data_IF_497865765603
#
_entry.id   IF_497865765603
#
_cell.length_a   1.000
_cell.length_b   1.000
_cell.length_c   1.000
_cell.angle_alpha   90.00
_cell.angle_beta   90.00
_cell.angle_gamma   90.00
#
_symmetry.space_group_name_H-M   'P 1'
#
loop_
_entity.id
_entity.type
_entity.pdbx_description
1 polymer ?
#
# COMPACT_ATOMS: atom_id res chain seq x y z
N UNK A 1 20.32 -17.16 12.81
CA UNK A 1 20.23 -17.88 11.91
C UNK A 1 20.72 -18.28 10.11
N UNK A 2 19.51 -16.81 10.18
CA UNK A 2 19.76 -17.03 8.67
C UNK A 2 20.71 -16.54 8.10
N UNK A 3 21.73 -15.44 8.41
CA UNK A 3 22.98 -15.34 7.85
C UNK A 3 23.83 -16.17 7.98
N UNK A 4 24.28 -16.65 9.43
CA UNK A 4 25.33 -17.10 10.47
C UNK A 4 25.31 -18.08 9.54
N UNK A 5 24.03 -19.31 9.97
CA UNK A 5 23.74 -20.60 10.03
C UNK A 5 23.14 -21.31 8.35
N UNK A 6 22.69 -20.51 8.13
CA UNK A 6 21.89 -20.75 6.56
C UNK A 6 22.70 -20.52 5.39
N UNK A 7 23.22 -19.03 5.73
CA UNK A 7 24.35 -18.50 4.57
C UNK A 7 23.41 -17.90 3.91
N UNK A 8 21.73 -17.57 3.92
CA UNK A 8 20.79 -17.40 2.46
C UNK A 8 21.79 -16.32 1.67
N UNK A 9 22.52 -15.48 2.32
CA UNK A 9 23.25 -14.34 1.27
C UNK A 9 24.51 -13.91 2.04
N UNK A 10 25.47 -13.58 1.36
CA UNK A 10 26.71 -13.26 1.65
C UNK A 10 26.75 -11.36 2.14
N UNK A 11 25.70 -11.07 1.43
CA UNK A 11 25.67 -9.53 1.20
C UNK A 11 24.22 -9.35 2.39
N UNK A 12 24.53 -9.73 4.06
CA UNK A 12 23.78 -9.08 4.55
C UNK A 12 24.20 -8.02 5.31
N UNK A 13 22.93 -6.71 5.38
CA UNK A 13 23.26 -5.78 6.03
C UNK A 13 22.84 -5.62 7.40
N UNK A 14 23.90 -5.16 8.18
CA UNK A 14 23.72 -5.38 9.88
C UNK A 14 22.98 -3.61 9.98
N UNK A 15 22.54 -3.52 11.33
CA UNK A 15 22.00 -2.23 11.80
C UNK A 15 23.09 -1.19 12.42
N UNK A 16 23.30 -0.62 13.22
CA UNK A 16 23.88 0.42 13.85
C UNK A 16 24.87 -0.62 15.17
N UNK A 17 23.93 -1.10 15.41
CA UNK A 17 23.86 -1.93 16.87
C UNK A 17 24.29 -3.17 16.38
N UNK A 18 24.53 -3.59 14.95
CA UNK A 18 25.50 -4.89 14.85
C UNK A 18 24.74 -6.31 14.43
N UNK A 19 23.17 -5.96 14.74
CA UNK A 19 21.99 -7.21 14.12
C UNK A 19 21.97 -6.96 12.87
N UNK A 20 21.44 -8.37 12.26
CA UNK A 20 20.79 -8.16 10.76
C UNK A 20 19.77 -7.19 10.56
N UNK A 21 19.62 -6.77 9.48
CA UNK A 21 18.24 -6.36 8.55
C UNK A 21 17.87 -7.32 8.70
N UNK A 22 16.35 -7.31 8.96
CA UNK A 22 15.39 -8.68 8.60
C UNK A 22 13.92 -7.84 7.90
N UNK A 23 13.81 -6.22 8.05
CA UNK A 23 12.88 -5.87 7.41
C UNK A 23 12.07 -6.64 6.34
N UNK A 24 10.81 -6.91 6.31
CA UNK A 24 9.95 -7.11 4.93
C UNK A 24 10.09 -7.30 3.52
N UNK A 25 11.04 -6.12 3.45
CA UNK A 25 11.55 -5.76 1.51
C UNK A 25 12.55 -6.08 1.93
N UNK A 26 13.77 -6.40 2.82
CA UNK A 26 14.61 -7.91 2.53
C UNK A 26 14.75 -8.83 2.66
N UNK A 27 13.91 -9.21 3.22
CA UNK A 27 13.27 -10.95 3.42
C UNK A 27 12.05 -11.29 1.92
N UNK A 28 11.88 -10.32 1.60
CA UNK A 28 11.57 -10.49 0.07
C UNK A 28 12.12 -10.61 -1.01
N UNK A 29 13.19 -9.47 -0.72
CA UNK A 29 14.12 -10.07 -1.71
C UNK A 29 15.00 -11.33 -1.85
N UNK A 30 15.17 -12.20 -0.66
CA UNK A 30 15.46 -13.34 -0.85
C UNK A 30 14.43 -14.36 -0.75
N UNK A 31 13.37 -14.24 -0.84
CA UNK A 31 12.23 -15.01 -1.17
C UNK A 31 12.30 -16.50 -1.55
N UNK A 32 13.04 -16.33 -2.73
CA UNK A 32 13.38 -17.36 -3.13
C UNK A 32 14.68 -18.29 -2.96
N UNK A 33 15.52 -17.89 -2.16
CA UNK A 33 16.80 -18.15 -1.61
C UNK A 33 16.62 -19.80 -0.39
N UNK A 34 15.47 -19.38 0.42
CA UNK A 34 14.99 -20.25 1.19
C UNK A 34 14.20 -20.53 1.54
N UNK A 35 13.22 -21.51 1.79
CA UNK A 35 11.91 -21.88 1.82
C UNK A 35 11.38 -21.38 3.11
N UNK A 36 12.16 -20.97 4.36
CA UNK A 36 12.25 -20.54 5.39
C UNK A 36 12.13 -18.82 5.35
N UNK A 37 11.89 -18.46 4.52
CA UNK A 37 11.76 -16.85 4.02
C UNK A 37 11.00 -16.42 4.45
N UNK A 38 9.93 -17.56 3.35
CA UNK A 38 8.27 -17.47 3.20
C UNK A 38 7.13 -17.74 4.44
N UNK A 39 8.05 -18.62 5.15
CA UNK A 39 7.48 -19.15 6.42
C UNK A 39 7.59 -17.78 6.88
N UNK A 40 8.55 -16.92 7.34
CA UNK A 40 8.94 -16.19 8.30
C UNK A 40 7.72 -14.78 8.09
N UNK A 41 7.76 -14.42 6.76
CA UNK A 41 6.96 -13.37 6.01
C UNK A 41 5.51 -13.96 6.50
N UNK A 42 4.88 -15.08 6.56
CA UNK A 42 3.69 -15.12 6.57
C UNK A 42 3.51 -16.06 8.02
N UNK A 43 4.81 -16.14 9.09
CA UNK A 43 3.96 -15.71 10.62
C UNK A 43 3.78 -14.49 10.66
N UNK A 44 5.03 -13.85 10.13
CA UNK A 44 5.10 -12.51 11.00
C UNK A 44 3.89 -11.68 10.14
N UNK A 45 2.93 -11.38 9.26
CA UNK A 45 1.64 -11.15 9.02
C UNK A 45 0.77 -11.87 9.58
N UNK A 46 0.59 -13.18 9.95
CA UNK A 46 -0.40 -13.17 10.79
C UNK A 46 -0.48 -12.98 12.49
N UNK A 47 0.75 -12.87 13.10
CA UNK A 47 1.23 -12.45 13.92
C UNK A 47 0.69 -10.83 13.88
N UNK A 48 1.24 -10.28 13.27
CA UNK A 48 0.91 -8.71 13.13
C UNK A 48 -1.10 -8.62 12.88
N UNK A 49 -1.54 -9.33 12.42
CA UNK A 49 -3.22 -8.78 12.23
C UNK A 49 -3.55 -9.64 13.33
N UNK A 50 -2.99 -11.05 14.18
CA UNK A 50 -3.35 -11.08 15.64
C UNK A 50 -3.62 -9.98 16.62
N UNK A 51 -2.14 -9.92 16.88
CA UNK A 51 -1.79 -8.83 17.64
C UNK A 51 -2.04 -7.32 17.75
N UNK A 52 -2.64 -6.60 16.33
CA UNK A 52 -3.39 -5.38 15.77
C UNK A 52 -4.80 -5.46 16.30
N UNK A 53 -4.80 -6.11 15.57
CA UNK A 53 -6.54 -6.37 14.88
C UNK A 53 -7.70 -7.43 16.49
N UNK A 54 -7.10 -8.60 16.33
CA UNK A 54 -7.81 -9.63 17.00
C UNK A 54 -8.10 -10.27 18.41
N UNK A 55 -6.70 -9.79 18.85
CA UNK A 55 -6.34 -9.49 19.96
C UNK A 55 -6.56 -8.09 20.78
N UNK A 56 -6.09 -7.17 20.22
CA UNK A 56 -6.19 -5.75 20.66
C UNK A 56 -7.88 -4.81 20.81
N UNK A 57 -8.50 -5.21 19.52
CA UNK A 57 -9.85 -4.28 19.32
C UNK A 57 -10.57 -4.86 20.44
N UNK A 58 -10.96 -6.01 20.81
CA UNK A 58 -11.96 -6.26 21.59
C UNK A 58 -11.63 -5.89 23.22
N UNK A 59 -10.79 -5.32 23.32
CA UNK A 59 -9.95 -4.77 24.72
C UNK A 59 -10.54 -3.29 24.56
N UNK A 60 -10.53 -2.94 23.03
CA UNK A 60 -11.01 -1.46 23.26
C UNK A 60 -13.07 -0.71 23.15
N UNK A 61 -13.51 -2.12 23.12
CA UNK A 61 -14.73 -2.01 23.46
C UNK A 61 -15.51 -0.98 24.39
N UNK A 62 -15.79 0.11 24.04
CA UNK A 62 -16.47 0.89 24.99
C UNK A 62 -17.85 0.37 25.64
N UNK A 63 -17.82 -0.31 26.96
CA UNK A 63 -18.54 -1.17 27.65
C UNK A 63 -20.31 -0.19 27.65
N UNK A 64 -20.40 1.14 27.39
CA UNK A 64 -21.73 1.63 27.37
C UNK A 64 -22.21 1.72 26.22
N UNK A 65 -21.37 1.48 25.13
CA UNK A 65 -21.91 1.75 23.87
C UNK A 65 -21.71 0.35 23.20
N UNK A 66 -20.88 -0.85 23.53
CA UNK A 66 -20.61 -2.06 22.77
C UNK A 66 -20.10 -1.62 21.36
N UNK A 67 -19.41 -0.56 20.99
CA UNK A 67 -18.60 -0.06 20.19
C UNK A 67 -16.92 0.24 20.25
N UNK A 68 -16.35 0.34 19.57
CA UNK A 68 -14.83 0.95 19.02
C UNK A 68 -15.61 2.29 18.81
N UNK A 69 -14.39 2.82 19.50
CA UNK A 69 -14.18 4.22 18.88
C UNK A 69 -12.95 4.99 18.76
N UNK A 70 -12.46 5.20 17.78
CA UNK A 70 -11.30 6.10 17.20
C UNK A 70 -11.37 7.49 17.23
N UNK A 71 -10.22 8.04 17.64
CA UNK A 71 -10.25 9.30 17.67
C UNK A 71 -9.03 9.64 16.04
N UNK A 72 -10.13 10.43 15.34
CA UNK A 72 -9.46 11.26 13.92
C UNK A 72 -9.31 12.63 14.16
N UNK A 73 -7.60 12.61 14.26
CA UNK A 73 -7.10 13.97 14.17
C UNK A 73 -6.39 14.41 13.07
N UNK A 74 -7.26 15.87 13.16
CA UNK A 74 -6.74 16.72 12.09
C UNK A 74 -5.72 17.84 11.75
N UNK A 75 -4.89 17.71 12.50
CA UNK A 75 -3.33 18.58 12.29
C UNK A 75 -2.28 17.33 13.19
N UNK A 76 -2.02 16.53 12.72
CA UNK A 76 -0.73 15.70 13.54
C UNK A 76 -0.20 15.58 12.14
N UNK A 77 -0.97 15.05 10.80
CA UNK A 77 -0.15 14.93 9.61
C UNK A 77 0.33 16.21 8.93
N UNK A 78 1.49 16.47 8.84
CA UNK A 78 2.46 17.48 8.00
C UNK A 78 1.60 17.32 6.44
N UNK A 79 0.65 16.73 5.72
CA UNK A 79 0.07 16.52 4.48
C UNK A 79 -1.12 17.07 4.38
N UNK A 80 -1.74 17.34 6.07
CA UNK A 80 -3.43 17.77 6.17
C UNK A 80 -4.38 16.52 5.89
N UNK A 81 -3.63 15.29 5.47
CA UNK A 81 -4.87 14.21 5.64
C UNK A 81 -5.08 13.88 7.34
N UNK A 82 -6.16 13.24 7.54
CA UNK A 82 -6.74 12.75 8.93
C UNK A 82 -5.33 11.58 9.22
N UNK A 83 -5.85 11.71 10.63
CA UNK A 83 -4.87 10.23 11.03
C UNK A 83 -5.67 9.67 12.01
N UNK A 84 -5.89 8.47 12.24
CA UNK A 84 -6.47 7.70 13.47
C UNK A 84 -6.24 7.17 14.41
N UNK A 85 -6.16 7.26 16.14
CA UNK A 85 -5.73 6.60 16.61
C UNK A 85 -6.43 6.35 18.10
N UNK A 86 -6.19 5.27 18.75
CA UNK A 86 -6.81 4.32 19.33
C UNK A 86 -8.14 3.75 19.50
N UNK A 87 -8.37 3.05 18.65
CA UNK A 87 -7.03 2.51 17.08
C UNK A 87 -6.82 3.21 16.18
N UNK A 88 -6.12 2.76 15.64
CA UNK A 88 -5.93 3.22 14.07
C UNK A 88 -6.44 2.27 12.84
N UNK A 89 -8.25 3.26 12.86
CA UNK A 89 -8.82 2.14 11.70
C UNK A 89 -8.60 2.38 10.30
N UNK A 90 -7.62 3.68 9.99
CA UNK A 90 -7.45 3.53 8.59
C UNK A 90 -6.34 2.72 7.98
N UNK A 91 -5.51 2.02 8.92
CA UNK A 91 -5.15 0.95 8.26
C UNK A 91 -4.89 -0.49 8.84
N UNK A 92 -6.79 -0.97 8.47
CA UNK A 92 -7.18 -2.35 8.09
C UNK A 92 -6.99 -2.94 7.23
N UNK A 93 -6.06 -4.15 7.12
CA UNK A 93 -5.30 -4.89 5.47
C UNK A 93 -7.26 -4.65 5.21
N UNK A 94 -6.56 -4.71 3.49
CA UNK A 94 -7.91 -5.18 2.45
C UNK A 94 -7.43 -5.88 1.61
N UNK A 95 -6.07 -6.03 1.24
CA UNK A 95 -5.14 -6.83 0.19
C UNK A 95 -4.77 -7.81 -0.25
N UNK A 96 -5.33 -8.78 1.43
CA UNK A 96 -5.13 -9.96 1.27
C UNK A 96 -6.62 -10.72 2.01
N UNK A 97 -6.76 -11.89 2.01
CA UNK A 97 -7.99 -12.68 2.40
C UNK A 97 -7.97 -12.73 4.10
N UNK A 98 -7.24 -12.44 5.06
CA UNK A 98 -7.36 -12.75 6.24
C UNK A 98 -7.42 -11.38 6.87
N UNK A 99 -7.21 -10.09 5.80
CA UNK A 99 -7.31 -8.86 6.09
C UNK A 99 -8.64 -8.88 5.84
N UNK A 100 -9.57 -9.27 4.96
CA UNK A 100 -10.63 -9.01 4.34
C UNK A 100 -12.12 -9.50 5.45
N UNK A 101 -11.29 -10.61 6.30
CA UNK A 101 -11.85 -11.30 7.13
C UNK A 101 -12.21 -10.22 8.66
N UNK A 102 -10.94 -9.45 8.57
CA UNK A 102 -10.85 -8.85 9.73
C UNK A 102 -11.81 -7.89 9.40
N UNK A 103 -12.11 -7.30 8.19
CA UNK A 103 -13.23 -6.77 7.74
C UNK A 103 -14.61 -6.44 8.23
N UNK A 104 -15.18 -8.04 8.45
CA UNK A 104 -16.62 -8.68 8.52
C UNK A 104 -16.83 -8.54 9.80
N UNK A 105 -16.21 -8.22 10.82
CA UNK A 105 -15.99 -7.52 11.93
C UNK A 105 -16.38 -6.24 12.24
N UNK A 106 -16.76 -5.59 11.44
CA UNK A 106 -17.13 -4.37 11.25
C UNK A 106 -18.65 -4.31 11.00
N UNK A 107 -19.51 -4.04 11.32
CA UNK A 107 -20.94 -4.35 11.51
C UNK A 107 -21.88 -2.57 11.38
N UNK A 108 -22.66 -2.35 10.74
CA UNK A 108 -23.87 -0.77 11.04
C UNK A 108 -24.45 -1.36 12.17
N UNK A 109 -25.15 -0.32 12.29
CA UNK A 109 -26.38 -0.38 13.58
C UNK A 109 -27.19 -1.12 13.19
N UNK A 110 -28.60 -1.77 13.93
CA UNK A 110 -29.37 -2.31 13.25
C UNK A 110 -30.37 -1.20 12.65
N UNK A 111 -30.58 -1.88 11.08
CA UNK A 111 -31.63 -1.27 9.95
C UNK A 111 -30.76 -0.22 9.05
N UNK A 112 -29.16 0.41 9.54
CA UNK A 112 -28.32 0.75 8.74
C UNK A 112 -27.46 -0.13 7.92
N UNK A 113 -26.90 0.80 6.94
CA UNK A 113 -25.89 0.51 6.07
C UNK A 113 -24.41 1.03 6.10
N UNK A 114 -23.23 0.32 6.07
CA UNK A 114 -22.24 0.97 5.35
C UNK A 114 -22.26 1.75 3.98
N UNK A 115 -22.09 2.39 3.67
CA UNK A 115 -21.89 3.52 2.57
C UNK A 115 -20.47 4.32 2.70
N UNK A 116 -19.48 3.88 1.19
CA UNK A 116 -18.43 3.80 1.15
C UNK A 116 -18.55 4.83 -0.46
N UNK A 117 -17.86 6.03 -0.34
CA UNK A 117 -17.49 7.14 -1.46
C UNK A 117 -16.13 7.26 -1.67
N UNK A 118 -15.60 7.40 -2.50
CA UNK A 118 -14.22 7.87 -2.84
C UNK A 118 -14.22 8.77 -3.91
N UNK A 119 -12.89 9.65 -3.58
CA UNK A 119 -12.93 10.50 -5.18
C UNK A 119 -11.86 9.89 -6.21
N UNK A 120 -12.53 9.48 -7.50
CA UNK A 120 -11.54 8.63 -8.42
C UNK A 120 -10.43 9.91 -8.77
N UNK A 121 -9.23 9.29 -8.47
CA UNK A 121 -7.83 9.48 -8.85
C UNK A 121 -7.54 11.63 -8.76
N UNK A 122 -8.29 11.78 -7.07
CA UNK A 122 -8.49 13.17 -7.01
C UNK A 122 -7.42 13.86 -7.23
N UNK A 123 -5.75 13.09 -6.64
CA UNK A 123 -4.87 13.80 -6.55
C UNK A 123 -4.02 13.83 -7.65
N UNK A 124 -4.08 12.88 -9.05
CA UNK A 124 -3.87 13.05 -10.35
C UNK A 124 -5.16 14.39 -10.87
N UNK A 125 -6.11 14.18 -11.05
CA UNK A 125 -7.03 15.57 -11.28
C UNK A 125 -6.72 16.68 -11.37
N UNK A 126 -6.49 17.09 -9.70
CA UNK A 126 -5.67 18.46 -8.89
C UNK A 126 -4.40 18.68 -9.86
N UNK A 127 -3.59 17.34 -10.00
CA UNK A 127 -2.48 17.38 -10.58
C UNK A 127 -2.47 18.07 -12.01
N UNK A 128 -3.02 17.12 -13.08
CA UNK A 128 -3.95 18.24 -14.04
C UNK A 128 -4.18 19.68 -14.45
N UNK A 129 -5.14 19.65 -13.57
CA UNK A 129 -5.21 20.98 -13.14
C UNK A 129 -4.30 21.97 -12.93
N UNK A 130 -3.33 21.86 -11.78
CA UNK A 130 -2.40 22.66 -11.25
C UNK A 130 -1.35 23.27 -12.65
N UNK A 131 -0.86 21.47 -13.43
CA UNK A 131 0.05 21.88 -14.18
C UNK A 131 0.01 22.07 -15.97
N UNK A 132 -1.53 22.30 -15.83
CA UNK A 132 -2.10 22.45 -17.39
C UNK A 132 -1.61 21.50 -18.42
N UNK A 133 -1.69 20.14 -17.93
CA UNK A 133 -0.76 18.95 -18.84
C UNK A 133 -1.54 18.97 -19.63
N UNK A 134 -1.89 18.91 -20.86
CA UNK A 134 -3.31 18.76 -22.25
C UNK A 134 -3.28 17.15 -21.76
N UNK A 135 -2.10 16.16 -22.07
CA UNK A 135 -2.13 15.16 -22.10
C UNK A 135 -2.91 14.52 -20.84
N UNK A 136 -2.65 15.07 -19.86
CA UNK A 136 -3.49 14.41 -18.41
C UNK A 136 -4.81 15.12 -18.63
N UNK A 137 -4.99 16.35 -18.92
CA UNK A 137 -6.43 16.77 -18.85
C UNK A 137 -7.54 15.85 -20.35
N UNK A 138 -6.96 15.72 -21.30
CA UNK A 138 -7.68 15.06 -22.18
C UNK A 138 -7.56 13.97 -21.91
N UNK A 139 -6.89 12.83 -21.18
CA UNK A 139 -7.28 11.34 -20.45
C UNK A 139 -8.43 12.04 -19.56
N UNK A 140 -8.56 12.86 -18.76
CA UNK A 140 -9.86 12.67 -18.09
C UNK A 140 -11.05 13.16 -18.71
N UNK A 141 -10.70 13.83 -19.57
CA UNK A 141 -12.03 14.66 -20.25
C UNK A 141 -12.61 13.53 -21.49
N UNK A 142 -11.79 12.90 -21.74
CA UNK A 142 -12.07 11.85 -23.01
C UNK A 142 -12.61 10.24 -21.78
N UNK A 143 -12.35 9.95 -20.17
CA UNK A 143 -13.09 9.37 -19.88
C UNK A 143 -11.96 7.86 -19.66
N UNK A 144 -10.77 8.25 -20.31
CA UNK A 144 -10.21 7.00 -20.34
C UNK A 144 -9.10 6.87 -19.05
N UNK A 145 -8.75 5.67 -18.63
CA UNK A 145 -7.93 5.63 -17.35
C UNK A 145 -6.62 6.00 -17.21
N UNK A 146 -6.32 6.98 -16.77
CA UNK A 146 -4.85 7.95 -17.14
C UNK A 146 -3.91 6.75 -16.88
N UNK A 147 -3.84 5.71 -16.06
CA UNK A 147 -2.96 4.94 -16.10
C UNK A 147 -2.15 4.25 -17.59
N UNK A 148 -3.59 4.04 -18.16
CA UNK A 148 -3.57 3.05 -19.09
C UNK A 148 -3.25 4.09 -20.39
N UNK A 149 -3.81 5.20 -20.17
CA UNK A 149 -3.25 6.67 -21.38
C UNK A 149 -1.36 6.71 -21.03
N UNK A 150 -0.70 7.03 -19.70
CA UNK A 150 0.42 6.89 -19.41
C UNK A 150 0.91 5.60 -19.90
N UNK A 151 0.40 4.08 -19.77
CA UNK A 151 1.06 3.05 -20.28
C UNK A 151 1.25 3.36 -21.72
N UNK A 152 -0.01 3.56 -23.02
CA UNK A 152 -0.22 3.48 -23.95
C UNK A 152 1.43 3.89 -24.80
N UNK A 153 1.66 5.47 -24.15
CA UNK A 153 2.50 6.50 -24.03
C UNK A 153 4.29 5.89 -23.73
N UNK A 154 4.21 5.35 -22.39
CA UNK A 154 5.57 5.06 -22.56
C UNK A 154 6.06 3.40 -23.09
N UNK A 155 5.20 2.60 -23.66
CA UNK A 155 5.27 1.48 -24.23
C UNK A 155 4.85 1.59 -25.77
N UNK A 156 4.87 2.54 -25.93
CA UNK A 156 4.05 3.16 -27.62
C UNK A 156 3.18 2.04 -28.33
N UNK A 157 2.59 1.88 -27.52
CA UNK A 157 1.18 1.11 -28.36
C UNK A 157 -0.31 1.49 -28.28
N UNK A 158 -1.15 1.27 -28.55
CA UNK A 158 -2.68 1.78 -28.86
C UNK A 158 -3.56 1.35 -26.98
N UNK A 159 -3.90 2.51 -26.44
CA UNK A 159 -4.74 2.17 -25.74
C UNK A 159 -5.59 0.78 -25.54
N UNK A 160 -5.73 0.53 -26.17
CA UNK A 160 -6.70 -1.23 -26.38
C UNK A 160 -5.20 -1.71 -26.30
N UNK A 161 -4.19 -1.96 -26.33
CA UNK A 161 -3.36 -2.76 -26.53
C UNK A 161 -2.70 -2.86 -25.14
N UNK A 162 -2.89 -1.93 -23.88
CA UNK A 162 -2.21 -2.25 -22.69
C UNK A 162 -2.77 -3.02 -21.65
N UNK A 163 -1.50 -3.77 -21.57
CA UNK A 163 -1.89 -5.18 -20.37
C UNK A 163 -2.19 -4.41 -19.25
N UNK A 164 -2.41 -5.41 -18.15
CA UNK A 164 -2.87 -5.21 -16.67
C UNK A 164 -1.30 -4.29 -16.19
N UNK A 165 -0.33 -5.38 -16.71
CA UNK A 165 1.01 -5.31 -15.96
C UNK A 165 1.81 -3.80 -16.69
N UNK A 166 1.41 -3.52 -17.53
CA UNK A 166 1.94 -2.30 -18.32
C UNK A 166 1.02 -1.08 -17.37
N UNK A 167 -0.18 -1.02 -17.31
CA UNK A 167 -0.66 -0.57 -16.76
C UNK A 167 -0.62 -0.20 -15.26
N UNK A 168 -0.23 -1.23 -14.34
CA UNK A 168 0.44 -1.25 -12.48
C UNK A 168 1.29 -0.58 -12.91
N UNK A 169 2.44 -0.87 -13.63
CA UNK A 169 3.49 -0.15 -14.00
C UNK A 169 3.68 1.35 -14.01
N UNK A 170 2.93 1.63 -14.86
CA UNK A 170 2.31 3.46 -15.23
C UNK A 170 1.80 4.20 -14.47
N UNK A 171 0.85 3.03 -13.36
CA UNK A 171 0.17 3.79 -12.30
C UNK A 171 1.76 4.17 -10.86
N UNK A 172 2.43 3.17 -10.66
CA UNK A 172 3.76 3.18 -10.32
C UNK A 172 4.16 4.52 -10.56
N UNK A 173 4.60 4.85 -11.85
CA UNK A 173 5.67 5.34 -11.97
C UNK A 173 4.25 6.70 -12.00
N UNK A 174 3.23 7.03 -12.84
CA UNK A 174 2.59 8.36 -12.25
C UNK A 174 2.63 8.85 -10.52
N UNK A 175 2.32 7.87 -9.56
CA UNK A 175 2.13 7.98 -8.34
C UNK A 175 4.18 8.16 -7.91
N UNK A 176 4.11 7.63 -8.27
CA UNK A 176 6.05 7.59 -7.89
C UNK A 176 6.55 9.30 -8.28
N UNK A 177 6.03 9.68 -9.19
CA UNK A 177 6.86 11.17 -10.31
C UNK A 177 5.86 12.12 -9.01
N UNK A 178 4.52 12.15 -9.08
CA UNK A 178 3.93 13.19 -7.74
C UNK A 178 4.72 13.05 -6.24
N UNK A 179 4.97 11.83 -5.64
CA UNK A 179 5.38 11.71 -4.75
C UNK A 179 7.14 12.04 -4.43
N UNK A 180 7.48 12.67 -5.93
CA UNK A 180 9.16 13.14 -5.99
C UNK A 180 10.01 11.90 -5.72
N UNK A 181 9.75 10.54 -6.33
CA UNK A 181 10.82 9.51 -6.01
C UNK A 181 11.56 9.77 -7.57
N UNK A 182 13.08 9.02 -7.26
CA UNK A 182 14.45 9.18 -7.88
C UNK A 182 13.96 8.28 -8.82
N UNK A 183 14.96 8.56 -9.72
CA UNK A 183 15.01 7.76 -10.66
C UNK A 183 15.47 6.45 -10.80
N UNK A 184 16.59 6.51 -9.14
CA UNK A 184 16.98 5.08 -9.05
C UNK A 184 15.44 4.10 -8.84
N UNK A 185 14.65 5.19 -7.48
CA UNK A 185 13.67 3.90 -6.91
C UNK A 185 12.46 3.74 -7.78
N UNK A 186 12.24 4.29 -8.91
CA UNK A 186 11.37 4.36 -10.13
C UNK A 186 11.71 3.62 -11.29
N UNK A 187 13.11 2.85 -11.19
CA UNK A 187 14.09 1.73 -12.07
C UNK A 187 13.66 0.73 -11.51
N UNK A 188 13.81 0.91 -9.88
CA UNK A 188 13.83 -0.71 -9.14
C UNK A 188 12.51 -1.05 -8.81
N UNK A 189 11.57 -0.14 -8.89
CA UNK A 189 10.04 -0.61 -8.50
C UNK A 189 9.61 -1.36 -10.26
N UNK A 190 10.02 -0.24 -11.04
CA UNK A 190 9.62 -0.87 -12.50
C UNK A 190 10.23 -2.24 -13.24
N UNK A 191 11.21 -2.33 -12.22
CA UNK A 191 12.38 -3.56 -12.58
C UNK A 191 12.94 -3.38 -14.21
N UNK A 192 13.29 -2.33 -14.41
CA UNK A 192 13.52 -1.70 -15.75
C UNK A 192 15.02 -1.62 -15.72
N UNK A 193 16.32 -1.64 -16.64
CA UNK A 193 17.15 -1.05 -16.19
C UNK A 193 16.97 0.84 -16.73
N UNK A 194 18.29 1.90 -16.11
CA UNK A 194 18.48 2.84 -15.97
C UNK A 194 18.57 3.18 -17.54
#
# INVERSE_FOLDING_TARGET
>A
ILFDKLKITDKAKKTKTGQYVTSEEVLESLRNKHEIIGKILEYRGLKKLLGTYIDALPLLINPRTGRIHTSFNQAVTATGRLSSSNPNLQNIPIRDEDGKEIRKAFIPDDGCEFFSADYSQIELRIMAHLSEDKNMIDAFLSGYDIHAATAAKIYKVDIKDVTSDMRRKAKTANFGIIYGISIFGLAERMNVDR
#
